data_IF_928485993825
#
_entry.id   IF_928485993825
#
_cell.length_a   1.000
_cell.length_b   1.000
_cell.length_c   1.000
_cell.angle_alpha   90.00
_cell.angle_beta   90.00
_cell.angle_gamma   90.00
#
_symmetry.space_group_name_H-M   'P 1'
#
loop_
_entity.id
_entity.type
_entity.pdbx_description
1 polymer ?
#
# COMPACT_ATOMS: atom_id res chain seq x y z
N UNK A 1 -7.48 2.06 -11.68
CA UNK A 1 -6.60 1.94 -12.62
C UNK A 1 -5.89 0.78 -12.14
N UNK A 2 -5.46 -0.14 -12.80
CA UNK A 2 -4.53 -1.20 -12.88
C UNK A 2 -3.54 -0.84 -13.39
N UNK A 3 -2.64 -1.47 -12.45
CA UNK A 3 -1.06 -0.98 -13.01
C UNK A 3 -0.21 -2.36 -13.18
N UNK A 4 0.11 -3.57 -12.89
CA UNK A 4 0.30 -4.85 -13.19
C UNK A 4 -0.27 -5.95 -12.10
N UNK A 5 -0.49 -6.67 -12.37
CA UNK A 5 -1.23 -8.39 -12.12
C UNK A 5 -0.33 -9.92 -12.12
N UNK A 6 -0.81 -10.45 -11.05
CA UNK A 6 0.19 -11.50 -11.29
C UNK A 6 -1.02 -12.78 -11.20
N UNK A 7 -0.93 -13.93 -10.56
CA UNK A 7 -1.82 -15.18 -11.22
C UNK A 7 -2.55 -14.62 -9.89
N UNK A 8 -2.18 -14.27 -8.90
CA UNK A 8 -2.79 -14.13 -7.03
C UNK A 8 -3.41 -12.85 -6.60
N UNK A 9 -2.10 -11.53 -7.10
CA UNK A 9 -2.65 -10.15 -7.04
C UNK A 9 -2.52 -9.37 -8.14
N UNK A 10 -3.39 -8.33 -7.39
CA UNK A 10 -3.62 -6.80 -8.37
C UNK A 10 -2.45 -5.96 -8.09
N UNK A 11 -2.01 -5.00 -8.03
CA UNK A 11 -1.18 -3.69 -8.42
C UNK A 11 -1.91 -2.64 -9.29
N UNK A 12 -3.01 -1.95 -8.28
CA UNK A 12 -3.65 -0.56 -8.58
C UNK A 12 -3.31 0.51 -8.09
N UNK A 13 -3.70 1.62 -8.85
CA UNK A 13 -4.27 3.18 -7.81
C UNK A 13 -5.16 2.76 -6.44
N UNK A 14 -4.40 3.64 -5.50
CA UNK A 14 -5.48 3.38 -4.23
C UNK A 14 -6.89 4.27 -4.47
N UNK A 15 -8.07 3.60 -4.14
CA UNK A 15 -9.37 4.10 -4.27
C UNK A 15 -10.25 4.87 -2.16
N UNK A 16 -10.53 5.49 -2.78
CA UNK A 16 -11.38 5.89 -0.82
C UNK A 16 -12.20 4.59 -0.38
N UNK A 17 -12.05 3.68 -0.74
CA UNK A 17 -13.22 2.37 -0.06
C UNK A 17 -11.62 1.33 0.40
N UNK A 18 -10.25 2.17 -0.03
CA UNK A 18 -9.54 1.29 0.43
C UNK A 18 -9.12 1.23 1.97
N UNK A 19 -9.57 2.02 2.77
CA UNK A 19 -9.79 2.69 4.00
C UNK A 19 -9.87 1.83 4.98
N UNK A 20 -10.78 0.67 5.26
CA UNK A 20 -10.74 -0.07 5.73
C UNK A 20 -9.35 -1.09 5.67
N UNK A 21 -8.96 -1.71 4.57
CA UNK A 21 -7.92 -2.16 4.82
C UNK A 21 -6.71 -1.37 4.92
N UNK A 22 -6.63 -0.08 5.00
CA UNK A 22 -5.38 0.65 5.60
C UNK A 22 -5.47 0.73 6.98
N UNK A 23 -6.47 0.52 7.64
CA UNK A 23 -6.71 0.92 9.24
C UNK A 23 -6.50 -0.42 9.68
N UNK A 24 -6.96 -1.61 9.28
CA UNK A 24 -6.34 -2.96 9.52
C UNK A 24 -5.42 -3.35 10.31
N UNK A 25 -4.09 -2.39 8.81
CA UNK A 25 -2.73 -2.93 9.33
C UNK A 25 -1.92 -1.72 9.68
N UNK A 26 -2.74 -0.15 9.30
CA UNK A 26 -2.16 0.92 10.28
C UNK A 26 -2.55 1.56 11.53
N UNK A 27 -3.66 0.82 12.32
CA UNK A 27 -3.74 1.26 13.12
C UNK A 27 -3.10 0.83 14.29
N UNK A 28 -2.59 -0.67 14.15
CA UNK A 28 -1.42 -0.60 15.03
C UNK A 28 -0.49 -1.54 14.14
N UNK A 29 0.68 -0.46 13.89
CA UNK A 29 1.71 -1.50 12.57
C UNK A 29 2.32 -2.14 13.26
N UNK A 30 2.97 -2.91 13.40
CA UNK A 30 3.55 -4.35 13.54
C UNK A 30 5.04 -4.87 12.79
N UNK A 31 6.44 -5.07 13.50
CA UNK A 31 6.93 -4.29 13.90
C UNK A 31 7.92 -3.05 13.40
N UNK A 32 8.53 -1.82 13.95
CA UNK A 32 9.06 -0.84 13.49
C UNK A 32 8.88 -0.75 12.19
N UNK A 33 7.54 -0.52 11.32
CA UNK A 33 7.74 0.06 10.28
C UNK A 33 8.94 1.80 9.88
N UNK A 34 10.11 1.43 9.10
CA UNK A 34 11.10 2.20 8.87
C UNK A 34 10.34 3.77 8.20
N UNK A 35 8.91 3.53 8.21
CA UNK A 35 7.91 5.16 8.35
C UNK A 35 6.80 4.97 9.28
N UNK A 36 6.94 5.59 10.07
CA UNK A 36 5.77 6.44 10.96
C UNK A 36 4.01 6.26 10.78
N UNK A 37 3.76 5.51 10.12
CA UNK A 37 2.38 5.62 9.20
C UNK A 37 1.56 5.36 9.81
N UNK A 38 1.67 5.14 11.34
CA UNK A 38 0.48 4.74 12.47
C UNK A 38 -0.77 5.84 11.84
N UNK A 39 -2.09 5.14 11.63
CA UNK A 39 -3.22 5.58 11.55
C UNK A 39 -4.27 5.73 12.91
N UNK A 40 -4.50 6.90 13.52
CA UNK A 40 -5.10 7.05 15.01
C UNK A 40 -6.61 6.32 14.87
N UNK A 41 -7.17 6.46 14.04
CA UNK A 41 -8.53 6.29 13.40
C UNK A 41 -9.20 6.09 12.09
N UNK A 42 -10.40 5.51 12.14
CA UNK A 42 -11.06 5.54 10.83
C UNK A 42 -11.09 6.66 9.84
N UNK A 43 -11.04 8.26 10.26
CA UNK A 43 -11.10 8.91 9.87
C UNK A 43 -10.04 9.57 9.09
N UNK A 44 -9.11 9.00 9.56
CA UNK A 44 -7.63 9.34 9.44
C UNK A 44 -7.68 8.51 8.65
N UNK A 45 -7.99 7.15 8.21
CA UNK A 45 -7.81 5.91 6.96
C UNK A 45 -8.55 5.98 5.80
N UNK A 46 -9.92 6.98 6.06
CA UNK A 46 -10.17 7.50 5.01
C UNK A 46 -9.87 8.82 4.02
N UNK A 47 -8.72 9.49 5.31
CA UNK A 47 -8.58 10.56 4.42
C UNK A 47 -7.13 10.29 3.73
N UNK A 48 -6.36 9.12 4.00
CA UNK A 48 -5.18 8.50 3.80
C UNK A 48 -5.40 7.86 2.75
N UNK A 49 -6.93 7.17 2.52
CA UNK A 49 -6.94 6.49 0.98
C UNK A 49 -7.19 7.58 0.16
N UNK A 50 -7.92 8.61 0.12
CA UNK A 50 -8.25 10.00 -0.25
C UNK A 50 -6.69 10.18 -1.12
N UNK A 51 -5.96 10.50 -0.05
CA UNK A 51 -4.64 11.41 -0.56
C UNK A 51 -3.80 10.30 -1.57
N UNK A 52 -3.77 8.83 -1.07
CA UNK A 52 -2.87 7.89 -1.71
C UNK A 52 -3.89 7.49 -3.42
N UNK A 53 -5.12 8.14 -3.49
CA UNK A 53 -6.09 7.87 -4.58
C UNK A 53 -5.56 9.01 -5.15
N UNK A 54 -4.86 10.02 -5.36
CA UNK A 54 -4.13 11.13 -5.73
C UNK A 54 -2.62 11.25 -6.26
N UNK A 55 -1.87 10.24 -5.37
CA UNK A 55 -0.39 10.36 -4.92
C UNK A 55 -0.14 9.56 -6.19
N UNK A 56 0.36 9.87 -7.66
CA UNK A 56 0.95 8.77 -8.31
C UNK A 56 2.33 7.57 -7.76
N UNK A 57 2.48 7.87 -6.63
CA UNK A 57 3.77 7.63 -6.33
C UNK A 57 3.33 6.00 -5.36
N UNK A 58 1.85 6.09 -4.88
CA UNK A 58 1.50 4.96 -3.96
C UNK A 58 0.19 4.14 -4.96
N UNK A 59 0.91 2.96 -4.10
CA UNK A 59 -0.05 1.64 -4.84
C UNK A 59 -0.34 0.98 -4.02
N UNK A 60 -1.84 0.23 -4.41
CA UNK A 60 -2.20 -0.77 -3.51
C UNK A 60 -2.13 -2.09 -3.61
N UNK A 61 -1.63 -2.96 -2.95
CA UNK A 61 -1.30 -4.45 -3.22
C UNK A 61 -2.82 -4.64 -3.11
N UNK A 62 -3.59 -5.62 -3.68
CA UNK A 62 -4.82 -6.27 -3.50
C UNK A 62 -4.57 -7.56 -3.82
N UNK A 63 -5.72 -8.30 -3.15
CA UNK A 63 -5.77 -10.04 -3.89
C UNK A 63 -6.82 -10.04 -5.00
N UNK A 64 -6.36 -10.43 -6.26
CA UNK A 64 -6.84 -10.40 -7.66
C UNK A 64 -8.30 -10.43 -7.66
N UNK A 65 -8.64 -11.93 -6.49
CA UNK A 65 -10.03 -12.54 -6.39
C UNK A 65 -10.84 -11.60 -5.76
N UNK A 66 -10.91 -10.95 -4.63
CA UNK A 66 -11.97 -10.21 -4.20
C UNK A 66 -11.32 -8.62 -3.79
N UNK A 67 -10.42 -7.82 -4.55
CA UNK A 67 -10.07 -6.95 -4.76
C UNK A 67 -9.45 -6.53 -3.09
N UNK A 68 -9.41 -7.33 -2.04
CA UNK A 68 -8.94 -7.12 -0.94
C UNK A 68 -7.42 -6.80 -0.60
N UNK A 69 -7.76 -5.34 0.10
CA UNK A 69 -5.89 -4.75 -0.02
C UNK A 69 -5.10 -5.90 1.42
N UNK A 70 -4.56 -6.19 0.55
CA UNK A 70 -3.49 -6.48 1.46
C UNK A 70 -2.35 -6.25 2.07
N UNK A 71 -2.17 -4.86 1.39
CA UNK A 71 -1.01 -4.22 1.54
C UNK A 71 -0.22 -2.72 1.16
N UNK A 72 0.15 -2.20 0.79
CA UNK A 72 1.07 -0.89 -0.11
C UNK A 72 1.70 -1.33 -0.51
N UNK A 73 2.65 -0.56 -1.64
CA UNK A 73 4.45 0.03 -1.76
C UNK A 73 3.98 0.96 -2.44
N UNK A 74 5.48 1.94 -2.51
CA UNK A 74 5.69 3.34 -3.08
C UNK A 74 6.91 2.81 -3.89
N UNK A 75 6.42 3.97 -4.97
CA UNK A 75 8.09 4.51 -5.98
C UNK A 75 7.62 5.24 -5.64
N UNK A 76 9.14 5.90 -6.61
CA UNK A 76 9.51 7.43 -6.08
C UNK A 76 10.70 7.44 -6.69
N UNK A 77 10.89 8.59 -7.67
CA UNK A 77 12.09 9.35 -7.87
C UNK A 77 13.05 10.59 -7.34
N UNK A 78 11.94 11.15 -6.52
CA UNK A 78 11.99 12.69 -6.08
C UNK A 78 13.10 12.70 -5.29
N UNK A 79 13.91 11.65 -4.76
CA UNK A 79 15.06 11.85 -3.69
C UNK A 79 16.14 11.38 -4.48
N UNK A 80 15.99 11.01 -5.62
CA UNK A 80 17.52 10.20 -6.30
C UNK A 80 18.16 11.14 -7.93
N UNK A 81 19.07 11.03 -7.30
CA UNK A 81 20.11 11.71 -8.41
C UNK A 81 19.61 11.69 -9.74
N UNK A 82 19.69 10.24 -9.96
CA UNK A 82 19.67 9.75 -11.32
C UNK A 82 18.22 9.42 -11.61
N UNK A 83 17.46 10.26 -12.94
CA UNK A 83 15.87 9.89 -12.90
C UNK A 83 15.48 8.25 -13.45
N UNK A 84 16.40 8.22 -13.68
CA UNK A 84 16.53 6.37 -14.16
C UNK A 84 16.26 5.48 -12.46
N UNK A 85 16.79 5.96 -11.62
CA UNK A 85 16.92 5.19 -10.55
C UNK A 85 15.76 5.54 -9.40
N UNK A 86 14.73 4.38 -8.86
CA UNK A 86 13.85 4.65 -8.33
C UNK A 86 13.87 3.91 -6.68
N UNK A 87 13.41 4.78 -5.99
CA UNK A 87 13.26 4.47 -4.43
C UNK A 87 11.59 3.71 -4.34
N UNK A 88 12.00 2.21 -3.67
CA UNK A 88 11.11 1.45 -3.24
C UNK A 88 10.60 0.91 -1.96
N UNK A 89 9.63 1.00 -1.63
CA UNK A 89 9.27 0.48 -0.05
C UNK A 89 7.94 -0.31 -0.30
N UNK A 90 7.51 -1.40 0.64
CA UNK A 90 6.95 -1.85 0.39
C UNK A 90 6.04 -2.14 2.56
N UNK A 91 4.66 -2.20 2.54
CA UNK A 91 4.11 -2.81 3.93
C UNK A 91 3.04 -3.92 3.66
N UNK A 92 3.15 -5.26 3.77
CA UNK A 92 2.15 -5.55 3.68
C UNK A 92 1.64 -6.01 5.29
N UNK A 93 -0.18 -6.14 5.18
CA UNK A 93 -0.91 -7.09 6.53
C UNK A 93 -0.27 -7.75 6.86
N UNK A 94 0.17 -8.26 8.49
CA UNK A 94 1.33 -9.06 8.47
C UNK A 94 -0.30 -10.21 8.73
N UNK A 95 -1.16 -10.33 8.80
CA UNK A 95 -2.20 -11.14 8.13
C UNK A 95 -1.75 -11.88 7.35
N UNK A 96 -1.26 -11.37 6.17
CA UNK A 96 -0.58 -12.11 4.94
C UNK A 96 0.65 -12.12 4.55
N UNK A 97 1.22 -12.51 5.82
CA UNK A 97 2.83 -12.58 5.74
C UNK A 97 3.22 -14.30 5.89
N UNK A 98 4.30 -14.64 5.13
CA UNK A 98 4.60 -15.86 4.95
C UNK A 98 3.86 -16.32 3.58
N UNK A 99 2.79 -15.65 3.05
CA UNK A 99 2.66 -16.88 1.73
C UNK A 99 3.18 -15.95 0.52
N UNK A 100 4.29 -15.33 0.63
CA UNK A 100 4.80 -15.09 -0.79
C UNK A 100 4.56 -14.24 -1.50
N UNK A 101 3.73 -12.79 -0.41
CA UNK A 101 3.15 -12.30 -1.81
C UNK A 101 3.77 -10.73 -1.70
N UNK A 102 4.99 -10.77 -0.76
CA UNK A 102 5.92 -10.04 -1.12
C UNK A 102 7.45 -10.75 -0.92
N UNK A 103 7.65 -11.14 -2.51
CA UNK A 103 9.06 -11.79 -2.72
C UNK A 103 9.41 -11.65 -4.04
#
# INVERSE_FOLDING_TARGET
MKIAESERLIIRKFMEQDAAGLFAYLSDPYPACFLDEKLEDFAAAVQEAKNRSRDATQFALCLKQTDTLIGHFFASNDDEPDAKTMSVGWYLNPEYHGHGFAQ
#
